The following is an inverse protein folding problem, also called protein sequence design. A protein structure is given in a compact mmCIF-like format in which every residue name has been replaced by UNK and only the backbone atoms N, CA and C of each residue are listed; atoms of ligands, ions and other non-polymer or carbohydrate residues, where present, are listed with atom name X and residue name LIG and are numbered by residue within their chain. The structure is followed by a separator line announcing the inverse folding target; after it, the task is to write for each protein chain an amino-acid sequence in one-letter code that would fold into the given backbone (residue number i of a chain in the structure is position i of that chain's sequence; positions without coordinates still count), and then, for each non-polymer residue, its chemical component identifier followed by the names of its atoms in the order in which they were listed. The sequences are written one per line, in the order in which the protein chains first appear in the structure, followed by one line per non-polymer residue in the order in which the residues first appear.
data_IF_398588726143
#
_entry.id   IF_398588726143
#
_cell.length_a   1.000
_cell.length_b   1.000
_cell.length_c   1.000
_cell.angle_alpha   90.00
_cell.angle_beta   90.00
_cell.angle_gamma   90.00
#
_symmetry.space_group_name_H-M   'P 1'
#
loop_
_entity.id
_entity.type
_entity.pdbx_description
1 polymer ?
#
# COMPACT_ATOMS: atom_id res chain seq x y z
N UNK A 1 -15.45 -1.72 -19.93
CA UNK A 1 -16.96 -1.73 -21.32
C UNK A 1 -16.18 -0.41 -22.82
N UNK A 2 -15.46 0.50 -22.48
CA UNK A 2 -14.98 1.51 -23.47
C UNK A 2 -13.91 0.14 -23.85
N UNK A 3 -12.94 0.14 -23.37
CA UNK A 3 -12.09 -0.65 -24.23
C UNK A 3 -11.98 -1.71 -24.90
N UNK A 4 -13.43 -2.94 -24.42
CA UNK A 4 -13.87 -4.10 -24.76
C UNK A 4 -14.91 -3.36 -25.88
N UNK A 5 -15.52 -1.98 -26.30
CA UNK A 5 -16.09 -1.70 -27.39
C UNK A 5 -14.98 -1.20 -28.35
N UNK A 6 -13.98 -0.42 -27.86
CA UNK A 6 -12.65 -0.19 -28.64
C UNK A 6 -12.40 -1.54 -29.67
N UNK A 7 -12.28 -2.49 -29.36
CA UNK A 7 -11.40 -3.63 -29.42
C UNK A 7 -12.39 -4.10 -30.56
N UNK A 8 -13.84 -4.19 -30.18
CA UNK A 8 -14.79 -4.86 -30.92
C UNK A 8 -14.93 -3.98 -32.52
N UNK A 9 -14.60 -2.40 -32.44
CA UNK A 9 -15.05 -1.98 -33.59
C UNK A 9 -14.22 -2.37 -34.32
N UNK A 10 -12.80 -2.14 -33.73
CA UNK A 10 -11.65 -2.46 -34.61
C UNK A 10 -11.30 -4.09 -35.28
N UNK A 11 -11.91 -4.59 -34.63
CA UNK A 11 -12.23 -6.19 -34.74
C UNK A 11 -12.81 -6.27 -36.18
N UNK A 12 -13.71 -5.05 -36.35
CA UNK A 12 -15.12 -5.28 -36.89
C UNK A 12 -14.13 -4.59 -38.48
N UNK A 13 -13.37 -3.46 -38.46
CA UNK A 13 -12.79 -2.91 -39.22
C UNK A 13 -11.63 -3.71 -40.28
N UNK A 14 -11.07 -3.90 -39.65
CA UNK A 14 -10.28 -5.30 -39.91
C UNK A 14 -10.71 -6.72 -40.84
N UNK A 15 -11.85 -7.14 -40.18
CA UNK A 15 -12.73 -8.11 -41.15
C UNK A 15 -12.91 -7.58 -42.05
N UNK A 16 -13.80 -6.06 -42.00
CA UNK A 16 -14.61 -5.47 -43.10
C UNK A 16 -13.70 -4.98 -44.41
N UNK A 17 -12.46 -4.75 -43.72
CA UNK A 17 -11.27 -4.50 -44.87
C UNK A 17 -10.71 -5.54 -46.18
N UNK A 18 -10.77 -7.22 -45.41
CA UNK A 18 -10.93 -8.18 -45.53
C UNK A 18 -11.59 -8.58 -46.75
N UNK A 19 -12.87 -8.37 -46.20
CA UNK A 19 -13.72 -8.87 -47.24
C UNK A 19 -13.80 -7.64 -48.26
N UNK A 20 -13.78 -6.74 -48.11
CA UNK A 20 -13.46 -5.70 -49.47
C UNK A 20 -12.24 -5.85 -50.24
N UNK A 21 -11.11 -6.50 -49.88
CA UNK A 21 -10.50 -7.48 -50.57
C UNK A 21 -10.69 -8.75 -51.64
N UNK A 22 -11.69 -8.56 -51.02
CA UNK A 22 -12.07 -10.25 -51.69
C UNK A 22 -12.25 -11.64 -51.27
N UNK A 23 -12.07 -11.72 -49.62
CA UNK A 23 -11.99 -12.50 -49.11
C UNK A 23 -13.19 -13.03 -48.42
N UNK A 24 -13.52 -14.25 -48.58
CA UNK A 24 -14.77 -14.81 -47.82
C UNK A 24 -15.10 -14.73 -46.45
N UNK A 25 -15.78 -13.70 -45.88
CA UNK A 25 -16.46 -13.55 -44.79
C UNK A 25 -15.71 -14.64 -43.46
N UNK A 26 -16.06 -15.49 -43.39
CA UNK A 26 -15.72 -16.64 -42.43
C UNK A 26 -14.15 -17.08 -42.56
N UNK A 27 -13.75 -17.18 -43.31
CA UNK A 27 -11.97 -16.57 -43.53
C UNK A 27 -11.30 -15.55 -43.30
N UNK A 28 -12.00 -14.44 -43.69
CA UNK A 28 -11.61 -13.18 -43.28
C UNK A 28 -11.38 -13.06 -41.63
N UNK A 29 -12.63 -13.29 -41.00
CA UNK A 29 -12.74 -13.57 -39.57
C UNK A 29 -12.16 -14.73 -38.88
N UNK A 30 -11.65 -15.68 -39.47
CA UNK A 30 -10.18 -16.48 -38.97
C UNK A 30 -8.69 -16.31 -38.96
N UNK A 31 -8.68 -15.47 -40.18
CA UNK A 31 -7.27 -14.65 -40.35
C UNK A 31 -7.13 -13.51 -39.09
N UNK A 32 -8.04 -12.54 -38.95
CA UNK A 32 -8.39 -11.28 -37.40
C UNK A 32 -8.15 -12.27 -36.40
N UNK A 33 -9.18 -13.64 -36.05
CA UNK A 33 -9.00 -14.09 -34.61
C UNK A 33 -7.37 -14.98 -34.83
N UNK A 34 -6.85 -15.28 -35.06
CA UNK A 34 -5.19 -15.80 -35.46
C UNK A 34 -4.52 -14.87 -35.14
N UNK A 35 -4.63 -13.49 -35.90
CA UNK A 35 -3.12 -12.49 -35.54
C UNK A 35 -3.60 -12.12 -34.50
N UNK A 36 -4.93 -12.14 -33.65
CA UNK A 36 -5.34 -11.57 -31.82
C UNK A 36 -4.48 -12.51 -30.75
N UNK A 37 -4.70 -13.72 -31.27
CA UNK A 37 -4.70 -15.31 -30.66
C UNK A 37 -2.53 -14.64 -30.43
N UNK A 38 -1.77 -14.69 -31.21
CA UNK A 38 -0.57 -14.22 -31.21
C UNK A 38 -0.10 -13.06 -30.71
N UNK A 39 -0.97 -12.00 -30.75
CA UNK A 39 -0.90 -10.41 -29.91
C UNK A 39 -1.12 -10.86 -28.52
N UNK A 40 -2.03 -11.48 -28.40
CA UNK A 40 -2.53 -11.29 -26.84
C UNK A 40 -1.66 -12.85 -25.99
N UNK A 41 -0.88 -13.02 -26.74
CA UNK A 41 0.19 -14.47 -25.93
C UNK A 41 0.96 -13.69 -24.84
N UNK A 42 1.05 -12.59 -24.73
CA UNK A 42 2.11 -12.17 -23.75
C UNK A 42 1.18 -12.11 -22.35
N UNK A 43 -0.17 -11.83 -22.30
CA UNK A 43 -0.98 -11.31 -21.32
C UNK A 43 -1.48 -12.93 -20.97
N UNK A 44 -1.56 -14.14 -21.39
CA UNK A 44 -2.46 -15.22 -21.32
C UNK A 44 -1.19 -15.82 -20.03
N UNK A 45 -1.91 -16.83 -19.29
CA UNK A 45 -1.03 -17.31 -17.73
C UNK A 45 -1.81 -17.41 -17.23
N UNK A 46 -2.27 -19.20 -17.05
CA UNK A 46 -2.52 -20.19 -15.86
C UNK A 46 -1.72 -20.73 -15.06
N UNK A 47 -0.41 -20.16 -14.46
CA UNK A 47 0.15 -20.40 -13.41
C UNK A 47 0.04 -19.41 -12.02
N UNK A 48 0.47 -19.60 -11.17
CA UNK A 48 -0.09 -19.17 -9.77
C UNK A 48 0.51 -17.21 -10.19
N UNK A 49 -0.58 -16.24 -10.18
CA UNK A 49 -0.73 -15.35 -10.57
C UNK A 49 -0.19 -14.27 -8.83
N UNK A 50 0.10 -15.33 -8.12
CA UNK A 50 0.69 -14.41 -6.44
C UNK A 50 2.82 -14.49 -6.75
N UNK A 51 2.88 -15.34 -7.06
CA UNK A 51 4.38 -15.60 -7.20
C UNK A 51 5.49 -14.77 -7.77
N UNK A 52 6.23 -14.36 -6.78
CA UNK A 52 7.40 -13.75 -7.13
C UNK A 52 7.77 -13.87 -8.42
N UNK A 53 8.18 -15.22 -8.95
CA UNK A 53 8.13 -15.91 -10.26
C UNK A 53 7.08 -15.40 -11.32
N UNK A 54 5.96 -14.82 -11.05
CA UNK A 54 5.35 -14.67 -11.69
C UNK A 54 5.17 -13.13 -12.31
N UNK A 55 5.94 -12.13 -11.17
CA UNK A 55 6.14 -10.74 -11.55
C UNK A 55 7.25 -10.42 -12.62
N UNK A 56 8.56 -11.25 -12.10
CA UNK A 56 9.54 -11.32 -12.92
C UNK A 56 9.35 -11.45 -14.75
N UNK A 57 8.54 -12.96 -14.86
CA UNK A 57 7.88 -13.20 -15.82
C UNK A 57 7.06 -12.38 -16.56
N UNK A 58 5.95 -11.50 -15.87
CA UNK A 58 5.57 -10.52 -16.45
C UNK A 58 6.18 -9.62 -17.06
N UNK A 59 7.24 -8.81 -16.20
CA UNK A 59 8.19 -8.15 -16.64
C UNK A 59 8.59 -8.30 -18.25
N UNK A 60 9.52 -9.67 -18.05
CA UNK A 60 10.11 -10.26 -19.82
C UNK A 60 8.86 -10.19 -20.28
N UNK A 61 7.53 -10.50 -20.35
CA UNK A 61 6.29 -10.15 -21.11
C UNK A 61 6.61 -8.76 -21.55
N UNK A 62 6.78 -7.81 -21.50
CA UNK A 62 6.62 -6.50 -21.06
C UNK A 62 5.20 -5.89 -20.45
N UNK A 63 4.64 -6.49 -19.43
CA UNK A 63 3.34 -6.54 -19.15
C UNK A 63 3.81 -5.34 -17.85
N UNK A 64 2.94 -4.10 -17.58
CA UNK A 64 2.67 -3.48 -16.43
C UNK A 64 2.60 -3.84 -15.26
N UNK A 65 3.86 -3.59 -14.14
CA UNK A 65 4.18 -4.12 -12.84
C UNK A 65 3.85 -3.23 -12.28
N UNK A 66 3.05 -2.38 -12.59
CA UNK A 66 3.53 -0.67 -11.32
C UNK A 66 2.80 -1.28 -10.60
N UNK A 67 2.84 -0.45 -9.30
CA UNK A 67 2.23 -1.46 -8.08
C UNK A 67 2.03 0.20 -7.67
N UNK A 68 2.71 1.49 -7.95
CA UNK A 68 2.32 3.02 -7.01
C UNK A 68 1.21 3.77 -7.48
N UNK A 69 0.58 3.15 -6.68
CA UNK A 69 -1.38 3.58 -7.61
C UNK A 69 -1.15 5.38 -7.85
N UNK A 70 -0.03 6.20 -7.22
CA UNK A 70 -0.59 7.61 -7.97
C UNK A 70 0.10 7.66 -9.44
N UNK A 71 1.15 6.66 -9.86
CA UNK A 71 1.88 6.43 -10.83
C UNK A 71 0.95 5.38 -12.15
N UNK A 72 -0.19 4.90 -11.24
CA UNK A 72 -0.76 3.73 -12.43
C UNK A 72 -1.97 4.89 -12.82
N UNK A 73 -2.32 5.93 -12.13
CA UNK A 73 -3.40 6.97 -12.96
C UNK A 73 -2.85 7.62 -13.61
N UNK A 74 -1.65 7.74 -14.08
CA UNK A 74 -0.73 8.68 -15.07
C UNK A 74 -1.43 7.49 -16.71
N UNK A 75 -1.65 6.44 -16.55
CA UNK A 75 -2.48 5.38 -17.45
C UNK A 75 -3.42 5.91 -18.30
N UNK A 76 -4.74 6.83 -17.38
CA UNK A 76 -5.47 7.48 -18.44
C UNK A 76 -5.48 8.60 -18.75
N UNK A 77 -4.19 9.08 -19.05
CA UNK A 77 -3.62 10.00 -19.62
C UNK A 77 -2.55 9.51 -20.82
N UNK A 78 -2.24 8.61 -20.88
CA UNK A 78 -1.66 8.02 -22.39
C UNK A 78 -2.50 8.45 -23.32
N UNK A 79 -2.24 8.95 -24.57
CA UNK A 79 -2.90 9.01 -25.74
C UNK A 79 -3.38 7.84 -26.42
N UNK A 80 -2.82 6.67 -25.92
CA UNK A 80 -3.84 5.46 -26.33
C UNK A 80 -4.80 5.62 -25.39
N UNK A 81 -5.20 5.61 -24.47
CA UNK A 81 -6.28 5.59 -23.41
C UNK A 81 -6.98 6.74 -23.20
N UNK A 82 -6.40 7.97 -23.80
CA UNK A 82 -7.17 9.08 -24.33
C UNK A 82 -8.10 9.02 -25.64
N UNK A 83 -7.48 8.71 -26.53
CA UNK A 83 -7.67 8.13 -28.07
C UNK A 83 -8.98 7.37 -27.83
N UNK A 84 -9.03 6.23 -26.80
CA UNK A 84 -10.23 4.95 -26.93
C UNK A 84 -11.45 5.85 -26.00
N UNK A 85 -11.02 6.82 -25.16
CA UNK A 85 -12.17 7.46 -24.72
C UNK A 85 -13.03 8.24 -25.42
N UNK A 86 -11.91 9.30 -26.04
CA UNK A 86 -12.37 9.86 -27.04
C UNK A 86 -13.48 9.90 -28.33
N UNK A 87 -12.82 8.24 -29.17
CA UNK A 87 -13.29 7.94 -30.23
C UNK A 87 -14.59 7.01 -30.07
N UNK A 88 -14.76 6.31 -28.50
CA UNK A 88 -16.04 5.84 -28.02
C UNK A 88 -16.97 7.02 -27.47
N UNK A 89 -16.94 8.28 -27.60
CA UNK A 89 -17.26 9.43 -26.79
C UNK A 89 -17.97 9.24 -25.23
N UNK A 90 -17.02 8.59 -24.69
CA UNK A 90 -17.03 8.05 -22.96
C UNK A 90 -16.70 9.51 -22.38
N UNK A 91 -15.49 10.13 -22.64
CA UNK A 91 -15.13 11.47 -21.87
C UNK A 91 -13.83 12.09 -23.04
N UNK A 92 -13.64 12.76 -22.59
CA UNK A 92 -12.73 14.34 -23.06
C UNK A 92 -11.35 13.87 -22.66
N UNK A 93 -10.42 14.32 -23.21
CA UNK A 93 -9.25 14.41 -22.77
C UNK A 93 -9.08 15.53 -21.23
N UNK A 94 -10.42 16.35 -21.33
CA UNK A 94 -10.21 17.67 -20.58
C UNK A 94 -11.00 16.91 -19.08
N UNK A 95 -12.02 15.77 -19.33
CA UNK A 95 -12.74 15.15 -18.12
C UNK A 95 -12.01 13.83 -17.18
N UNK A 96 -10.59 13.59 -18.74
CA UNK A 96 -9.76 12.55 -17.86
C UNK A 96 -8.74 13.61 -16.90
N UNK A 97 -8.14 14.22 -17.43
CA UNK A 97 -7.61 14.98 -16.44
C UNK A 97 -8.02 15.53 -15.42
N UNK A 98 -9.00 16.05 -14.91
CA UNK A 98 -10.01 16.11 -13.85
C UNK A 98 -10.07 14.85 -13.30
N UNK A 99 -10.57 13.75 -13.71
CA UNK A 99 -10.78 12.97 -12.86
C UNK A 99 -8.99 12.12 -12.04
N UNK A 100 -8.16 12.59 -13.50
CA UNK A 100 -6.47 12.17 -12.29
C UNK A 100 -6.43 13.00 -11.48
N UNK A 101 -6.53 14.19 -11.62
CA UNK A 101 -6.52 15.31 -10.35
C UNK A 101 -7.34 15.14 -8.96
N UNK A 102 -8.87 14.28 -9.52
CA UNK A 102 -9.21 13.96 -7.71
C UNK A 102 -8.96 12.73 -7.63
N UNK A 103 -8.64 12.08 -8.16
CA UNK A 103 -7.71 10.42 -8.35
C UNK A 103 -6.56 10.54 -6.81
N UNK A 104 -5.71 11.84 -7.74
CA UNK A 104 -4.33 12.47 -6.81
C UNK A 104 -4.80 12.58 -5.22
N UNK A 105 -5.85 13.63 -5.46
CA UNK A 105 -6.29 14.65 -4.53
C UNK A 105 -6.69 13.46 -3.43
N UNK A 106 -7.49 12.56 -3.30
CA UNK A 106 -8.61 11.11 -2.69
C UNK A 106 -7.34 10.74 -2.20
N UNK A 107 -6.27 10.17 -3.20
CA UNK A 107 -5.03 9.32 -2.54
C UNK A 107 -4.68 10.17 -1.71
N UNK A 108 -3.98 11.10 -1.74
CA UNK A 108 -3.09 11.63 -0.59
C UNK A 108 -4.49 12.23 0.29
N UNK A 109 -5.33 12.65 0.21
CA UNK A 109 -6.09 13.01 1.58
C UNK A 109 -6.52 11.70 2.33
N UNK A 110 -6.45 10.54 1.43
CA UNK A 110 -6.18 9.42 2.30
C UNK A 110 -5.82 9.02 3.35
N UNK A 111 -4.28 9.25 2.86
CA UNK A 111 -2.66 8.71 3.45
C UNK A 111 -2.68 9.68 4.73
N UNK A 112 -3.07 10.88 4.86
CA UNK A 112 -2.67 12.07 4.76
C UNK A 112 -3.65 11.94 6.62
N UNK A 113 -4.82 11.33 6.12
CA UNK A 113 -6.13 10.76 7.21
C UNK A 113 -5.45 9.53 8.14
N UNK A 114 -4.81 8.90 7.46
CA UNK A 114 -4.22 7.39 8.36
C UNK A 114 -3.09 7.83 8.94
N UNK A 115 -2.08 8.66 8.38
CA UNK A 115 -1.03 8.89 9.25
C UNK A 115 -1.68 9.81 10.28
N UNK A 116 -2.38 11.18 10.07
CA UNK A 116 -2.89 11.70 11.74
C UNK A 116 -3.31 10.61 12.71
N UNK A 117 -4.22 9.96 12.38
CA UNK A 117 -5.14 8.56 13.01
C UNK A 117 -3.85 8.29 13.71
N UNK A 118 -3.00 7.44 13.10
CA UNK A 118 -1.70 6.54 13.33
C UNK A 118 -0.62 7.57 14.50
N UNK A 119 -0.70 8.60 14.41
CA UNK A 119 0.42 9.15 15.13
C UNK A 119 -0.76 9.70 16.38
N UNK A 120 -1.70 10.11 16.53
CA UNK A 120 -3.02 10.50 17.81
C UNK A 120 -2.69 9.72 18.20
N UNK A 121 -3.11 8.08 17.95
CA UNK A 121 -3.44 6.99 18.03
C UNK A 121 -1.82 6.00 19.35
N UNK A 122 -0.92 6.84 18.18
CA UNK A 122 0.69 6.12 19.17
C UNK A 122 0.87 6.86 20.02
N UNK A 123 0.75 8.50 19.91
CA UNK A 123 0.81 9.34 21.04
C UNK A 123 0.04 9.64 22.26
N UNK A 124 -1.43 9.34 22.32
CA UNK A 124 -2.34 9.15 23.02
C UNK A 124 -2.63 7.64 23.91
N UNK A 125 -2.87 6.68 23.03
CA UNK A 125 -3.17 5.39 23.41
C UNK A 125 -1.52 4.24 23.62
N UNK A 126 -0.45 4.41 22.73
CA UNK A 126 0.20 3.21 22.40
C UNK A 126 1.25 3.59 23.60
N UNK A 127 2.15 4.73 23.42
CA UNK A 127 2.96 5.01 23.95
C UNK A 127 3.17 5.06 26.16
N UNK A 128 1.96 5.98 25.49
CA UNK A 128 1.76 5.72 27.28
C UNK A 128 1.28 4.60 28.23
N UNK A 129 0.74 3.48 27.30
CA UNK A 129 0.53 2.47 28.09
C UNK A 129 1.59 1.98 28.08
N UNK A 130 2.61 1.74 27.00
CA UNK A 130 3.77 0.84 27.09
C UNK A 130 4.45 1.19 28.25
N UNK A 131 4.70 3.14 28.21
CA UNK A 131 5.56 3.39 29.72
C UNK A 131 4.93 2.88 30.73
N UNK A 132 3.36 2.97 31.16
CA UNK A 132 2.71 2.32 32.50
C UNK A 132 3.44 0.56 32.14
N UNK A 133 3.30 -0.27 31.61
CA UNK A 133 3.81 -1.10 31.97
C UNK A 133 5.28 -1.74 32.00
N UNK A 134 6.04 -0.40 31.32
CA UNK A 134 7.94 -0.32 31.61
C UNK A 134 7.96 0.24 32.96
N UNK A 135 7.20 1.04 33.84
CA UNK A 135 7.26 1.12 35.05
C UNK A 135 7.03 0.27 36.03
N UNK A 136 6.15 -0.51 35.60
CA UNK A 136 5.90 -1.65 36.36
C UNK A 136 7.02 -2.80 36.47
N UNK A 137 7.36 -2.68 35.53
CA UNK A 137 8.77 -3.95 35.37
C UNK A 137 9.77 -3.48 35.80
N UNK A 138 9.90 -2.03 35.71
CA UNK A 138 11.08 -1.10 36.59
C UNK A 138 11.00 -1.50 38.02
N UNK A 139 9.55 -1.44 38.78
CA UNK A 139 9.26 -1.47 40.11
C UNK A 139 9.45 -2.79 40.64
N UNK A 140 8.87 -3.56 39.76
CA UNK A 140 9.41 -5.79 39.84
C UNK A 140 10.89 -5.46 39.77
N UNK A 141 11.79 -4.79 39.22
CA UNK A 141 13.17 -5.43 39.30
C UNK A 141 13.93 -4.70 40.37
N UNK A 142 13.37 -3.24 40.65
CA UNK A 142 14.33 -2.76 41.91
C UNK A 142 13.99 -3.60 43.10
N UNK A 143 12.72 -4.11 43.49
CA UNK A 143 12.23 -4.51 44.75
C UNK A 143 12.97 -5.58 44.53
N UNK A 144 12.74 -6.46 44.28
CA UNK A 144 13.87 -7.79 43.62
C UNK A 144 15.13 -7.76 44.04
N UNK A 145 15.68 -6.73 43.65
CA UNK A 145 17.31 -6.14 44.36
C UNK A 145 17.05 -5.55 46.05
N UNK A 146 16.22 -5.54 46.37
CA UNK A 146 16.13 -5.34 47.95
C UNK A 146 15.98 -6.00 48.41
N UNK A 147 15.47 -7.47 48.02
CA UNK A 147 14.71 -8.56 48.78
C UNK A 147 16.08 -9.64 48.62
N UNK A 148 16.50 -10.03 47.61
CA UNK A 148 17.38 -10.71 47.51
C UNK A 148 19.07 -10.14 47.46
N UNK A 149 19.84 -11.17 47.70
CA UNK A 149 21.51 -10.76 47.08
C UNK A 149 21.83 -10.64 45.98
N UNK A 150 22.52 -9.70 45.45
CA UNK A 150 22.74 -8.89 44.11
C UNK A 150 23.39 -9.66 43.36
N UNK A 151 24.06 -11.17 43.00
CA UNK A 151 23.86 -12.16 42.68
C UNK A 151 22.76 -12.60 42.11
N UNK A 152 21.81 -12.85 42.86
CA UNK A 152 20.78 -13.58 42.64
C UNK A 152 20.11 -12.96 42.22
N UNK A 153 19.48 -11.86 42.74
CA UNK A 153 18.73 -10.61 42.15
C UNK A 153 19.10 -10.60 40.76
N UNK A 154 20.05 -10.02 40.38
CA UNK A 154 20.99 -10.06 38.82
C UNK A 154 20.49 -11.58 37.82
N UNK A 155 20.46 -12.32 38.13
CA UNK A 155 19.88 -13.61 37.67
C UNK A 155 18.34 -13.38 37.48
N UNK A 156 17.79 -13.31 38.53
CA UNK A 156 16.28 -13.91 38.28
C UNK A 156 15.79 -12.26 37.96
N UNK A 157 16.43 -11.12 37.55
CA UNK A 157 15.98 -10.06 37.25
C UNK A 157 16.02 -9.41 36.04
N UNK A 158 17.42 -10.42 35.25
CA UNK A 158 17.80 -10.47 33.87
C UNK A 158 16.77 -10.74 32.31
N UNK A 159 15.38 -11.42 32.92
CA UNK A 159 14.51 -11.24 31.28
C UNK A 159 14.00 -9.76 31.73
N UNK A 160 13.65 -9.39 32.69
CA UNK A 160 12.87 -8.01 33.33
C UNK A 160 13.81 -6.90 32.11
N UNK A 161 14.80 -6.85 32.76
CA UNK A 161 15.91 -5.84 32.25
C UNK A 161 15.65 -6.04 30.66
N UNK A 162 15.68 -7.14 30.11
CA UNK A 162 15.87 -7.40 28.55
C UNK A 162 14.46 -6.92 28.06
N UNK A 163 13.12 -6.66 28.44
CA UNK A 163 11.79 -6.83 28.09
C UNK A 163 12.01 -5.06 28.22
N UNK A 164 12.04 -4.18 29.18
CA UNK A 164 12.33 -3.04 29.43
C UNK A 164 13.06 -2.47 28.85
N UNK A 165 14.14 -3.09 28.29
CA UNK A 165 15.30 -2.45 26.89
C UNK A 165 14.22 -2.16 25.55
N UNK A 166 13.60 -3.50 25.32
CA UNK A 166 12.76 -3.40 24.46
C UNK A 166 11.60 -2.54 23.75
N UNK A 167 10.83 -2.41 25.05
CA UNK A 167 10.34 -1.54 25.52
C UNK A 167 10.19 -0.04 25.02
N UNK A 168 11.28 0.39 25.77
CA UNK A 168 12.43 1.53 25.76
C UNK A 168 13.19 1.78 24.05
N UNK A 169 13.69 0.81 23.32
CA UNK A 169 13.68 0.90 21.99
C UNK A 169 12.34 1.13 20.97
N UNK A 170 11.42 0.27 21.46
CA UNK A 170 10.61 0.29 20.18
C UNK A 170 9.17 1.70 20.82
N UNK A 171 9.20 2.16 21.90
CA UNK A 171 8.80 3.46 21.83
C UNK A 171 9.53 4.78 21.57
N UNK A 172 10.96 4.96 21.78
CA UNK A 172 11.66 5.85 21.07
C UNK A 172 11.73 6.00 19.86
N UNK A 173 11.60 4.80 19.10
CA UNK A 173 11.55 4.44 17.43
C UNK A 173 10.54 4.91 17.49
N UNK A 174 9.45 4.55 17.85
CA UNK A 174 8.18 5.18 17.39
C UNK A 174 7.99 7.07 17.80
N UNK A 175 8.47 7.32 19.01
CA UNK A 175 7.97 8.72 18.80
C UNK A 175 8.55 9.50 18.02
N UNK A 176 10.07 8.83 17.47
CA UNK A 176 11.15 9.92 16.45
C UNK A 176 10.51 9.48 15.24
N UNK A 177 9.91 8.47 14.43
CA UNK A 177 9.32 8.48 13.55
C UNK A 177 8.16 8.93 13.26
N UNK A 178 7.44 9.37 14.18
CA UNK A 178 6.09 9.96 14.33
C UNK A 178 6.51 11.23 14.36
N UNK A 179 7.43 12.12 14.62
CA UNK A 179 7.50 13.36 14.62
C UNK A 179 8.37 13.78 12.96
N UNK A 180 8.84 13.09 12.49
CA UNK A 180 10.01 12.96 11.47
C UNK A 180 8.81 12.73 10.41
N UNK A 181 7.27 11.59 10.40
CA UNK A 181 6.02 11.72 9.41
C UNK A 181 5.44 13.32 9.35
N UNK A 182 5.17 13.40 10.83
CA UNK A 182 4.60 14.93 10.95
C UNK A 182 5.50 15.68 9.89
N UNK A 183 6.58 16.32 9.89
CA UNK A 183 7.56 16.76 9.48
C UNK A 183 7.66 16.96 8.18
N UNK A 184 7.63 15.46 7.37
CA UNK A 184 7.69 14.91 6.23
C UNK A 184 6.28 15.36 5.15
N UNK A 185 5.24 15.10 6.31
CA UNK A 185 3.32 15.25 5.92
C UNK A 185 3.42 16.75 5.47
N UNK A 186 4.44 18.14 6.93
CA UNK A 186 4.22 19.39 6.69
C UNK A 186 4.90 19.92 5.51
N UNK A 187 6.08 19.15 4.89
CA UNK A 187 6.46 19.77 3.80
C UNK A 187 6.14 18.72 2.47
N UNK A 188 5.41 17.77 2.57
CA UNK A 188 4.82 17.38 1.08
C UNK A 188 3.61 18.27 0.91
N UNK A 189 2.47 18.55 2.30
CA UNK A 189 1.37 19.55 2.31
C UNK A 189 2.06 20.94 0.89
N UNK A 190 3.03 21.18 0.63
CA UNK A 190 3.37 22.36 0.33
C UNK A 190 3.65 22.35 -1.11
N UNK A 191 3.58 21.39 -1.62
CA UNK A 191 3.75 20.94 -2.79
C UNK A 191 2.47 21.42 -3.71
N UNK A 192 2.22 21.81 -4.56
CA UNK A 192 1.42 22.55 -5.74
C UNK A 192 0.40 21.30 -6.16
N UNK A 193 0.94 20.84 -7.13
CA UNK A 193 0.73 19.81 -7.99
C UNK A 193 0.37 18.36 -7.37
N UNK A 194 -0.59 17.82 -7.77
CA UNK A 194 -1.75 16.78 -7.05
C UNK A 194 -0.48 15.15 -7.32
N UNK A 195 0.00 15.58 -8.69
CA UNK A 195 0.49 14.04 -8.94
C UNK A 195 1.71 14.53 -8.31
N UNK A 196 2.42 14.82 -8.16
CA UNK A 196 4.10 15.22 -7.26
C UNK A 196 3.73 14.76 -5.65
N UNK A 197 2.52 15.86 -5.20
CA UNK A 197 1.62 15.67 -4.11
C UNK A 197 2.19 14.21 -3.45
N UNK A 198 0.69 13.36 -4.54
CA UNK A 198 -0.03 11.93 -4.03
C UNK A 198 1.72 11.26 -4.35
N UNK A 199 2.86 11.10 -5.56
CA UNK A 199 3.55 10.47 -5.42
C UNK A 199 4.88 10.83 -3.61
N UNK A 200 5.27 12.06 -3.76
CA UNK A 200 5.58 12.10 -2.45
C UNK A 200 4.76 11.16 -1.19
N UNK A 201 3.46 11.59 -0.71
CA UNK A 201 2.93 10.62 -0.14
C UNK A 201 3.03 9.48 -0.03
N UNK A 202 2.97 8.84 -1.26
CA UNK A 202 3.27 7.43 -1.46
C UNK A 202 4.70 6.84 -1.19
N UNK A 203 5.74 7.69 -1.55
CA UNK A 203 6.67 7.58 -1.65
C UNK A 203 7.71 7.47 -0.16
N UNK A 204 7.45 8.50 0.55
CA UNK A 204 7.70 9.06 1.92
C UNK A 204 6.84 8.72 3.05
N UNK A 205 5.84 8.93 2.99
CA UNK A 205 4.68 8.77 4.27
C UNK A 205 4.16 7.03 4.29
N UNK A 206 3.54 6.72 3.21
CA UNK A 206 3.33 5.18 3.35
C UNK A 206 4.29 4.70 3.76
N UNK A 207 5.65 4.37 3.39
CA UNK A 207 6.61 3.86 3.85
C UNK A 207 6.49 3.74 5.60
N UNK A 208 6.70 5.39 6.17
CA UNK A 208 6.39 5.41 7.31
C UNK A 208 5.26 4.64 8.32
N UNK A 209 4.52 4.87 7.91
CA UNK A 209 3.51 4.53 8.25
C UNK A 209 3.40 2.78 8.91
N UNK A 210 4.27 1.96 8.17
CA UNK A 210 4.01 0.44 8.13
C UNK A 210 5.49 0.21 9.11
N UNK A 211 6.50 1.49 8.94
CA UNK A 211 7.50 1.34 9.65
C UNK A 211 6.91 1.18 11.18
N UNK A 212 6.46 2.13 11.77
CA UNK A 212 5.74 2.78 13.08
C UNK A 212 5.09 1.72 13.54
N UNK A 213 3.98 1.31 12.29
CA UNK A 213 3.38 -0.15 12.87
C UNK A 213 3.58 -1.32 13.33
N UNK A 214 4.97 -1.83 12.47
CA UNK A 214 5.37 -3.03 12.97
C UNK A 214 6.51 -2.56 14.55
N UNK A 215 6.86 -1.82 15.15
CA UNK A 215 7.46 -1.44 16.36
C UNK A 215 5.99 -1.32 17.34
N UNK A 216 5.02 -0.59 17.08
CA UNK A 216 3.98 -1.00 17.51
C UNK A 216 2.98 -2.66 17.88
N UNK A 217 3.36 -2.97 16.58
CA UNK A 217 2.89 -4.98 16.49
C UNK A 217 3.84 -5.39 17.75
N UNK A 218 4.87 -5.29 17.68
CA UNK A 218 5.84 -5.83 18.56
C UNK A 218 5.59 -5.22 20.16
N UNK A 219 5.30 -4.00 20.26
CA UNK A 219 4.71 -3.54 21.50
C UNK A 219 3.90 -4.24 22.24
N UNK A 220 2.61 -4.47 21.18
CA UNK A 220 1.10 -5.48 21.32
C UNK A 220 1.45 -6.73 21.97
N UNK A 221 2.74 -7.10 21.44
CA UNK A 221 3.26 -9.00 21.88
C UNK A 221 3.75 -9.04 23.34
N UNK A 222 4.49 -7.56 24.15
CA UNK A 222 4.98 -7.46 25.10
C UNK A 222 4.72 -6.55 26.04
N UNK A 223 3.39 -6.16 25.78
CA UNK A 223 3.19 -5.48 27.04
C UNK A 223 1.50 -6.39 27.46
N UNK A 224 1.36 -6.66 28.53
CA UNK A 224 0.14 -7.00 29.23
C UNK A 224 -0.89 -7.02 28.64
N UNK A 225 -1.75 -7.88 27.92
CA UNK A 225 -2.97 -7.81 27.60
C UNK A 225 -4.25 -7.05 28.07
N UNK A 226 -4.25 -6.68 29.74
CA UNK A 226 -5.37 -6.03 30.24
C UNK A 226 -5.16 -4.84 30.42
N UNK A 227 -3.75 -4.24 29.82
CA UNK A 227 -3.07 -2.74 29.51
C UNK A 227 -3.50 -2.40 28.48
N UNK A 228 -3.46 -3.27 27.61
CA UNK A 228 -3.66 -3.09 26.04
C UNK A 228 -4.72 -2.29 26.13
N UNK A 229 -5.10 -1.25 24.78
CA UNK A 229 -5.99 -0.36 25.04
C UNK A 229 -7.25 -0.52 24.08
N UNK A 230 -6.30 -1.32 22.83
CA UNK A 230 -6.64 -1.08 21.52
C UNK A 230 -7.39 -2.60 21.45
N UNK A 231 -8.38 -2.86 20.51
CA UNK A 231 -8.90 -4.69 20.52
C UNK A 231 -8.05 -5.20 19.31
N UNK A 232 -7.42 -6.24 20.45
CA UNK A 232 -6.34 -7.07 19.52
C UNK A 232 -6.82 -8.02 18.07
N UNK A 233 -6.34 -8.08 17.40
CA UNK A 233 -6.58 -8.74 15.46
C UNK A 233 -7.94 -10.09 16.47
N UNK A 234 -7.53 -11.10 17.50
CA UNK A 234 -7.97 -12.40 17.69
C UNK A 234 -9.69 -12.05 17.47
N UNK A 235 -10.07 -10.37 18.61
CA UNK A 235 -10.85 -9.69 19.21
C UNK A 235 -11.72 -9.28 18.29
N UNK A 236 -11.25 -8.60 17.09
CA UNK A 236 -11.70 -7.62 15.98
C UNK A 236 -12.28 -8.95 15.56
N UNK A 237 -11.82 -10.00 15.25
CA UNK A 237 -11.97 -11.47 14.13
C UNK A 237 -12.65 -12.16 14.64
N UNK A 238 -12.57 -12.59 15.69
CA UNK A 238 -13.41 -14.02 16.22
C UNK A 238 -14.09 -13.68 18.08
N UNK A 239 -14.14 -12.51 18.41
CA UNK A 239 -15.11 -12.62 19.44
C UNK A 239 -16.25 -11.63 19.25
N UNK A 240 -17.63 -12.20 18.57
CA UNK A 240 -18.86 -11.82 18.52
C UNK A 240 -19.68 -11.86 19.85
#
# INVERSE_FOLDING_TARGET
NTAVAEQLTEFKKEVDERIEKGEPKISAIIQVIRKYIKISKPIRFDGNGYSDEWKEEAARRGLDCETSCPVIFDQYLTEDSVRMFESAGVMTRKELEARNEVKWETYTKKIQIEARVLGDLVMNHVVPVAIEYQSKLIDNVYKMKQIFPTEEAEKLSAENMAIIRKIAEHTSYIKEHVDTMVEARKVANKIVDERAKAIEYHDKITPMLEQIRYHIDKLELIVDDQMWTLPKYRELLFIR
#
